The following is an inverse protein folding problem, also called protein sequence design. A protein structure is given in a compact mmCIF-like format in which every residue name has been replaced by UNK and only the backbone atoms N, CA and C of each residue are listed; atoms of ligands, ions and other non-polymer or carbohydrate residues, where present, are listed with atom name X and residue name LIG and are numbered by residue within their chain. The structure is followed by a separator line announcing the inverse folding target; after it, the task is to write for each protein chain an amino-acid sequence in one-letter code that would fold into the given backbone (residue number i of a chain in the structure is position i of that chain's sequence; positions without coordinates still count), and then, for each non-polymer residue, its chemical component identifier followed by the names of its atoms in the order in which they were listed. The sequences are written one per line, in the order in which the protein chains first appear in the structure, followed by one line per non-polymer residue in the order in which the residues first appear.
data_IF_703863300169
#
_entry.id   IF_703863300169
#
_cell.length_a   1.000
_cell.length_b   1.000
_cell.length_c   1.000
_cell.angle_alpha   90.00
_cell.angle_beta   90.00
_cell.angle_gamma   90.00
#
_symmetry.space_group_name_H-M   'P 1'
#
loop_
_entity.id
_entity.type
_entity.pdbx_description
1 polymer ?
#
# COMPACT_ATOMS: atom_id res chain seq x y z
N UNK A 1 -16.08 -2.18 19.30
CA UNK A 1 -16.19 -2.91 17.69
C UNK A 1 -16.25 -2.06 16.36
N UNK A 2 -15.02 -1.98 15.91
CA UNK A 2 -14.71 -1.63 14.63
C UNK A 2 -14.82 -1.67 13.69
N UNK A 3 -16.12 -0.66 12.96
CA UNK A 3 -16.21 -1.05 11.82
C UNK A 3 -15.46 -0.72 10.67
N UNK A 4 -14.74 -1.91 10.14
CA UNK A 4 -14.64 -2.26 9.19
C UNK A 4 -15.61 -2.07 8.21
N UNK A 5 -15.00 -1.06 7.24
CA UNK A 5 -15.92 -0.71 5.67
C UNK A 5 -15.78 -2.03 4.83
N UNK A 6 -16.84 -2.60 4.99
CA UNK A 6 -16.97 -4.15 4.22
C UNK A 6 -17.11 -3.47 2.70
N UNK A 7 -16.08 -3.19 1.81
CA UNK A 7 -16.20 -3.46 0.57
C UNK A 7 -16.42 -5.14 0.25
N UNK A 8 -17.80 -4.96 0.01
CA UNK A 8 -18.58 -6.03 -0.87
C UNK A 8 -17.56 -6.51 -2.44
N UNK A 9 -17.01 -5.99 -2.91
CA UNK A 9 -16.42 -6.10 -4.22
C UNK A 9 -14.45 -6.73 -4.10
N UNK A 10 -14.34 -6.10 -2.75
CA UNK A 10 -12.94 -7.09 -2.35
C UNK A 10 -13.04 -8.40 -1.79
N UNK A 11 -14.45 -8.47 -0.81
CA UNK A 11 -14.90 -9.94 -0.45
C UNK A 11 -15.46 -11.00 -1.44
N UNK A 12 -15.80 -10.15 -2.97
CA UNK A 12 -16.12 -11.43 -4.14
C UNK A 12 -14.61 -11.55 -4.80
N UNK A 13 -13.90 -11.03 -5.17
CA UNK A 13 -12.78 -10.72 -5.52
C UNK A 13 -11.99 -12.02 -4.61
N UNK A 14 -11.39 -11.64 -3.52
CA UNK A 14 -11.48 -12.79 -2.90
C UNK A 14 -11.72 -13.96 -3.00
N UNK A 15 -13.13 -14.55 -2.97
CA UNK A 15 -13.63 -15.63 -2.69
C UNK A 15 -13.30 -15.96 -4.66
N UNK A 16 -13.17 -15.28 -5.99
CA UNK A 16 -13.07 -15.59 -6.49
C UNK A 16 -11.35 -16.36 -6.75
N UNK A 17 -11.23 -15.55 -6.22
CA UNK A 17 -9.32 -16.24 -6.47
C UNK A 17 -8.79 -17.39 -5.79
N UNK A 18 -9.94 -17.52 -4.38
CA UNK A 18 -9.84 -18.99 -4.08
C UNK A 18 -10.87 -20.04 -4.24
N UNK A 19 -11.56 -19.70 -5.72
CA UNK A 19 -12.10 -20.75 -5.98
C UNK A 19 -11.27 -21.55 -7.22
N UNK A 20 -10.20 -20.03 -7.74
CA UNK A 20 -9.81 -20.42 -9.41
C UNK A 20 -8.27 -20.93 -8.64
N UNK A 21 -7.98 -21.14 -7.37
CA UNK A 21 -6.86 -21.90 -6.55
C UNK A 21 -7.15 -23.12 -6.67
N UNK A 22 -8.37 -23.42 -6.30
CA UNK A 22 -8.73 -24.46 -6.10
C UNK A 22 -9.81 -25.37 -7.12
N UNK A 23 -8.91 -24.54 -8.45
CA UNK A 23 -9.15 -25.50 -9.69
C UNK A 23 -10.94 -25.07 -10.19
N UNK A 24 -11.66 -24.07 -9.68
CA UNK A 24 -12.91 -23.77 -9.99
C UNK A 24 -12.91 -22.23 -10.47
N UNK A 25 -13.25 -22.02 -11.67
CA UNK A 25 -13.34 -20.95 -12.54
C UNK A 25 -15.13 -20.16 -12.30
N UNK A 26 -15.10 -19.61 -11.45
CA UNK A 26 -16.27 -19.39 -11.38
C UNK A 26 -16.45 -18.05 -11.46
N UNK A 27 -16.49 -17.20 -11.91
CA UNK A 27 -15.95 -15.77 -11.87
C UNK A 27 -17.75 -14.83 -11.43
N UNK A 28 -17.53 -13.73 -10.58
CA UNK A 28 -19.15 -12.87 -10.60
C UNK A 28 -19.17 -12.43 -11.44
N UNK A 29 -20.72 -12.44 -11.64
CA UNK A 29 -21.61 -11.13 -12.72
C UNK A 29 -22.11 -10.40 -12.29
N UNK A 30 -23.00 -9.89 -13.46
CA UNK A 30 -23.68 -8.57 -13.04
C UNK A 30 -24.88 -9.40 -12.31
N UNK A 31 -25.52 -10.32 -12.29
CA UNK A 31 -26.27 -10.99 -11.65
C UNK A 31 -26.18 -11.21 -9.81
N UNK A 32 -24.89 -11.06 -9.27
CA UNK A 32 -24.57 -11.01 -8.42
C UNK A 32 -24.37 -9.60 -7.46
N UNK A 33 -25.74 -9.52 -7.29
CA UNK A 33 -25.80 -8.29 -6.48
C UNK A 33 -25.18 -7.34 -5.41
N UNK A 34 -24.53 -8.46 -4.52
CA UNK A 34 -23.36 -8.76 -3.26
C UNK A 34 -22.86 -10.04 -3.22
N UNK A 35 -22.21 -9.73 -2.21
CA UNK A 35 -21.28 -10.84 -1.41
C UNK A 35 -21.90 -12.51 -1.71
N UNK A 36 -23.15 -11.86 -0.72
CA UNK A 36 -24.35 -13.05 -0.24
C UNK A 36 -24.66 -14.04 -1.14
N UNK A 37 -25.38 -13.36 -2.61
CA UNK A 37 -26.22 -13.66 -4.02
C UNK A 37 -24.81 -14.43 -4.78
N UNK A 38 -23.20 -13.89 -4.80
CA UNK A 38 -22.35 -14.45 -5.47
C UNK A 38 -22.16 -15.98 -4.59
N UNK A 39 -21.94 -15.85 -3.21
CA UNK A 39 -21.99 -16.91 -2.20
C UNK A 39 -22.85 -18.53 -2.45
N UNK A 40 -24.33 -18.14 -2.37
CA UNK A 40 -25.07 -18.70 -2.92
C UNK A 40 -25.10 -19.53 -4.25
N UNK A 41 -25.28 -18.55 -5.51
CA UNK A 41 -25.03 -19.26 -6.46
C UNK A 41 -23.59 -20.36 -6.88
N UNK A 42 -22.44 -19.92 -6.09
CA UNK A 42 -21.24 -21.01 -5.63
C UNK A 42 -21.61 -21.86 -5.12
N UNK A 43 -22.31 -21.98 -4.57
CA UNK A 43 -23.27 -22.90 -3.50
C UNK A 43 -23.71 -23.68 -4.20
N UNK A 44 -25.29 -23.14 -4.80
CA UNK A 44 -25.83 -23.58 -5.47
C UNK A 44 -25.26 -24.96 -7.09
N UNK A 45 -24.09 -24.02 -7.80
CA UNK A 45 -23.00 -24.96 -8.83
C UNK A 45 -22.55 -25.74 -7.95
N UNK A 46 -21.35 -25.71 -7.04
CA UNK A 46 -21.39 -26.80 -6.71
C UNK A 46 -21.71 -28.34 -6.27
N UNK A 47 -22.92 -27.46 -5.59
CA UNK A 47 -23.89 -28.59 -5.36
C UNK A 47 -24.38 -29.29 -6.89
N UNK A 48 -24.82 -29.06 -7.30
CA UNK A 48 -25.18 -29.29 -9.14
C UNK A 48 -23.48 -30.25 -9.66
N UNK A 49 -22.23 -29.92 -9.38
CA UNK A 49 -21.77 -30.83 -9.77
C UNK A 49 -21.25 -31.82 -8.79
N UNK A 50 -21.89 -32.20 -7.80
CA UNK A 50 -22.04 -33.46 -7.28
C UNK A 50 -20.98 -32.75 -6.16
N UNK A 51 -20.72 -32.13 -6.10
CA UNK A 51 -19.48 -31.68 -4.39
C UNK A 51 -20.35 -31.44 -3.35
N UNK A 52 -19.71 -32.33 -2.43
CA UNK A 52 -20.15 -32.27 -0.87
C UNK A 52 -20.86 -31.05 -0.56
N UNK A 53 -21.63 -31.21 0.15
CA UNK A 53 -22.47 -29.86 0.42
C UNK A 53 -21.61 -29.17 1.99
N UNK A 54 -20.91 -29.88 2.58
CA UNK A 54 -20.40 -29.71 4.42
C UNK A 54 -19.18 -29.59 3.47
N UNK A 55 -18.48 -29.97 2.70
CA UNK A 55 -17.43 -29.49 1.85
C UNK A 55 -17.27 -27.72 1.40
N UNK A 56 -18.38 -27.47 1.02
CA UNK A 56 -18.34 -26.29 0.44
C UNK A 56 -18.52 -25.49 1.51
N UNK A 57 -19.64 -25.71 2.40
CA UNK A 57 -19.93 -24.73 3.75
C UNK A 57 -18.35 -24.47 4.31
N UNK A 58 -17.95 -25.79 4.66
CA UNK A 58 -16.21 -25.90 5.78
C UNK A 58 -15.29 -24.38 4.57
N UNK A 59 -15.13 -24.83 3.11
CA UNK A 59 -14.74 -23.90 2.28
C UNK A 59 -14.69 -22.65 2.45
N UNK A 60 -16.36 -21.98 2.30
CA UNK A 60 -16.88 -20.36 1.49
C UNK A 60 -16.58 -20.12 4.01
N UNK A 61 -16.88 -20.59 4.41
CA UNK A 61 -16.67 -20.32 6.03
C UNK A 61 -15.42 -20.11 6.46
N UNK A 62 -14.16 -20.91 5.81
CA UNK A 62 -12.59 -20.47 5.80
C UNK A 62 -12.46 -19.35 5.43
N UNK A 63 -13.27 -19.56 4.23
CA UNK A 63 -12.61 -18.20 2.99
C UNK A 63 -12.85 -16.83 3.55
N UNK A 64 -13.64 -16.95 4.03
CA UNK A 64 -14.67 -15.79 4.84
C UNK A 64 -13.38 -15.52 6.03
N UNK A 65 -13.35 -16.37 6.81
CA UNK A 65 -12.41 -16.05 8.08
C UNK A 65 -10.71 -15.81 7.99
N UNK A 66 -10.56 -16.25 6.56
CA UNK A 66 -9.14 -16.40 5.82
C UNK A 66 -9.30 -14.28 5.42
N UNK A 67 -10.37 -13.85 4.67
CA UNK A 67 -10.59 -13.04 4.37
C UNK A 67 -10.44 -11.85 5.56
N UNK A 68 -11.34 -11.76 6.73
CA UNK A 68 -11.29 -10.96 7.60
C UNK A 68 -9.81 -10.75 8.34
N UNK A 69 -9.21 -11.94 8.63
CA UNK A 69 -7.99 -12.07 9.50
C UNK A 69 -6.79 -11.97 8.47
N UNK A 70 -7.14 -11.11 7.06
CA UNK A 70 -5.95 -10.42 5.97
C UNK A 70 -6.09 -9.08 6.23
N UNK A 71 -7.33 -8.18 7.16
CA UNK A 71 -7.22 -7.26 6.56
C UNK A 71 -7.13 -6.77 7.78
N UNK A 72 -6.19 -5.20 7.39
CA UNK A 72 -5.41 -4.60 8.46
C UNK A 72 -6.70 -4.17 9.59
N UNK A 73 -5.86 -4.21 11.03
CA UNK A 73 -6.39 -3.69 11.83
C UNK A 73 -6.17 -2.19 12.15
N UNK A 74 -7.01 -1.31 12.76
CA UNK A 74 -7.26 0.37 12.69
C UNK A 74 -5.45 0.80 13.26
N UNK A 75 -4.66 -0.04 13.93
CA UNK A 75 -3.23 0.55 14.84
C UNK A 75 -2.66 0.12 13.07
N UNK A 76 -3.14 -0.89 12.53
CA UNK A 76 -1.89 -1.05 11.57
C UNK A 76 -1.99 0.06 10.31
N UNK A 77 -3.44 0.48 10.46
CA UNK A 77 -3.31 2.28 9.13
C UNK A 77 -2.93 3.44 10.48
N UNK A 78 -2.67 3.43 10.95
CA UNK A 78 -2.59 5.22 11.93
C UNK A 78 -1.52 5.59 11.94
N UNK A 79 -0.25 4.42 11.60
CA UNK A 79 1.19 5.12 11.16
C UNK A 79 0.93 5.78 9.79
N UNK A 80 0.50 5.35 8.55
CA UNK A 80 0.48 6.36 7.69
C UNK A 80 -0.58 7.16 7.24
N UNK A 81 -1.87 7.08 8.43
CA UNK A 81 -3.26 7.94 7.86
C UNK A 81 -2.90 9.05 8.76
N UNK A 82 -2.06 9.14 8.90
CA UNK A 82 -1.80 10.43 10.27
C UNK A 82 -0.06 11.14 10.48
N UNK A 83 0.71 10.87 9.25
CA UNK A 83 1.66 11.29 9.06
C UNK A 83 1.87 11.31 7.14
N UNK A 84 2.05 12.28 6.40
CA UNK A 84 2.19 12.52 5.59
C UNK A 84 3.71 12.27 4.68
N UNK A 85 5.02 12.09 5.85
CA UNK A 85 5.92 11.63 5.37
C UNK A 85 5.47 10.11 4.71
N UNK A 86 5.07 9.17 5.60
CA UNK A 86 4.73 7.72 5.44
C UNK A 86 4.12 7.86 4.74
N UNK A 87 2.71 8.02 4.33
CA UNK A 87 1.72 8.00 3.15
C UNK A 87 2.40 8.02 2.10
N UNK A 88 2.98 9.09 1.63
CA UNK A 88 3.95 9.28 0.37
C UNK A 88 5.15 8.48 0.07
N UNK A 89 6.18 7.93 1.57
CA UNK A 89 6.58 7.09 1.53
C UNK A 89 6.06 5.32 0.82
N UNK A 90 5.21 5.51 1.92
CA UNK A 90 4.11 3.73 1.57
C UNK A 90 3.69 3.76 0.17
N UNK A 91 3.22 4.77 -0.36
CA UNK A 91 2.72 4.90 -1.68
C UNK A 91 3.52 4.43 -2.81
N UNK A 92 4.74 4.79 -2.42
CA UNK A 92 6.53 4.64 -3.30
C UNK A 92 6.47 2.87 -3.56
N UNK A 93 6.48 2.26 -2.17
CA UNK A 93 6.18 1.59 -2.08
C UNK A 93 5.85 0.42 -2.53
N UNK A 94 4.10 0.34 -2.23
CA UNK A 94 3.12 0.19 -3.15
C UNK A 94 2.89 -0.19 -4.99
N UNK A 95 3.46 1.00 -4.82
CA UNK A 95 3.72 1.17 -6.74
C UNK A 95 4.53 0.89 -7.26
N UNK A 96 6.17 0.54 -6.76
CA UNK A 96 7.10 -0.08 -7.01
C UNK A 96 7.13 -1.46 -6.63
N UNK A 97 6.27 -2.12 -5.76
CA UNK A 97 5.49 -4.10 -5.30
C UNK A 97 5.00 -4.14 -6.58
N UNK A 98 3.63 -3.46 -6.85
CA UNK A 98 2.92 -3.62 -7.74
C UNK A 98 3.65 -3.91 -9.14
N UNK A 99 4.37 -2.82 -9.97
CA UNK A 99 5.10 -2.59 -10.79
C UNK A 99 6.23 -3.99 -11.10
N UNK A 100 7.09 -4.40 -9.51
CA UNK A 100 7.52 -5.33 -9.65
C UNK A 100 6.99 -6.98 -10.10
N UNK A 101 5.61 -6.55 -9.63
CA UNK A 101 5.03 -7.90 -9.47
C UNK A 101 3.87 -7.96 -10.95
N UNK A 102 4.07 -6.91 -11.91
CA UNK A 102 3.52 -6.78 -13.14
C UNK A 102 1.74 -6.14 -12.84
N UNK A 103 1.03 -6.13 -12.01
CA UNK A 103 -0.38 -5.55 -11.44
C UNK A 103 -0.12 -4.17 -12.30
N UNK A 104 0.53 -3.49 -12.49
CA UNK A 104 0.73 -2.02 -12.97
C UNK A 104 -0.72 -1.11 -13.40
N UNK A 105 -1.28 -2.03 -14.64
CA UNK A 105 -2.75 -1.94 -14.75
C UNK A 105 -3.66 -1.60 -13.92
N UNK A 106 -3.67 -1.80 -12.74
CA UNK A 106 -4.71 -2.30 -11.98
C UNK A 106 -4.95 -1.30 -11.11
N UNK A 107 -4.09 -0.89 -10.87
CA UNK A 107 -3.83 0.21 -9.65
C UNK A 107 -3.31 1.93 -10.22
N UNK A 108 -3.52 2.22 -11.15
CA UNK A 108 -2.63 3.47 -11.63
C UNK A 108 -2.86 4.59 -10.56
N UNK A 109 -3.84 4.54 -9.94
CA UNK A 109 -4.32 5.49 -8.56
C UNK A 109 -3.13 5.54 -7.98
N UNK A 110 -1.72 5.06 -7.73
CA UNK A 110 -0.65 5.49 -6.95
C UNK A 110 0.47 5.31 -7.96
N UNK A 111 0.37 5.83 -9.43
CA UNK A 111 1.10 5.87 -10.47
C UNK A 111 1.49 7.35 -9.96
N UNK A 112 3.31 7.53 -10.73
CA UNK A 112 3.70 9.25 -9.91
C UNK A 112 2.81 10.23 -10.80
N UNK A 113 2.32 9.73 -12.36
CA UNK A 113 1.59 10.70 -12.99
C UNK A 113 0.26 11.20 -12.45
N UNK A 114 -0.33 10.19 -11.57
CA UNK A 114 -1.72 10.15 -11.13
C UNK A 114 -1.76 10.65 -10.09
N UNK A 115 -1.33 10.42 -9.14
CA UNK A 115 -1.20 10.73 -7.60
C UNK A 115 -0.98 11.77 -7.37
N UNK A 116 -1.68 12.73 -7.04
CA UNK A 116 -1.79 14.32 -6.38
C UNK A 116 -0.97 14.52 -5.12
N UNK A 117 -0.55 15.31 -5.02
CA UNK A 117 0.45 15.83 -3.83
C UNK A 117 -0.43 15.92 -2.38
N UNK A 118 -1.21 15.59 -2.36
CA UNK A 118 -1.85 15.58 -0.81
C UNK A 118 -2.47 14.51 -0.22
N UNK A 119 -1.87 14.54 1.08
CA UNK A 119 -1.73 13.50 1.98
C UNK A 119 -3.51 12.65 1.88
N UNK A 120 -4.22 13.85 2.19
CA UNK A 120 -5.85 12.52 1.94
C UNK A 120 -6.07 12.07 1.03
N UNK A 121 -5.51 12.47 -0.15
CA UNK A 121 -5.98 11.40 -1.64
C UNK A 121 -4.92 10.56 -1.73
N UNK A 122 -3.63 10.63 -1.09
CA UNK A 122 -3.00 9.31 -0.78
C UNK A 122 -3.23 8.53 -0.05
N UNK A 123 -3.57 8.66 0.72
CA UNK A 123 -4.57 7.77 2.24
C UNK A 123 -5.93 7.31 1.31
N UNK A 124 -6.50 7.84 0.56
CA UNK A 124 -7.78 6.90 -0.09
C UNK A 124 -7.13 5.95 -1.22
N UNK A 125 -6.25 6.51 -1.67
CA UNK A 125 -5.35 5.63 -2.99
C UNK A 125 -4.78 4.04 -2.52
N UNK A 126 -4.06 4.38 -1.17
CA UNK A 126 -3.73 3.39 -0.28
C UNK A 126 -4.89 2.56 -0.02
N UNK A 127 -5.87 2.86 0.48
CA UNK A 127 -7.22 1.99 0.56
C UNK A 127 -7.63 1.52 -0.05
N UNK A 128 -7.67 1.59 -1.32
CA UNK A 128 -8.46 1.40 -2.17
C UNK A 128 -7.35 0.17 -2.98
N UNK A 129 -6.19 0.63 -2.78
CA UNK A 129 -4.84 -0.40 -3.08
C UNK A 129 -4.89 -1.85 -2.46
N UNK A 130 -5.31 -1.55 -0.92
CA UNK A 130 -5.83 -2.41 0.54
C UNK A 130 -6.54 -3.23 -0.14
N UNK A 131 -8.06 -2.47 -0.61
CA UNK A 131 -9.67 -3.46 -0.85
C UNK A 131 -9.18 -4.06 -1.82
N UNK A 132 -8.64 -3.45 -3.03
CA UNK A 132 -8.27 -4.23 -4.14
C UNK A 132 -6.79 -5.27 -4.55
N UNK A 133 -6.92 -5.39 -3.17
CA UNK A 133 -5.11 -6.43 -3.04
C UNK A 133 -4.80 -7.45 -3.98
N UNK A 134 -3.60 -7.62 -5.12
CA UNK A 134 -3.76 -7.98 -5.98
C UNK A 134 -2.66 -9.33 -5.61
N UNK A 135 -1.72 -9.04 -4.34
CA UNK A 135 -1.13 -10.35 -4.61
C UNK A 135 -1.43 -11.30 -3.31
N UNK A 136 -0.48 -12.49 -4.06
CA UNK A 136 -1.28 -13.94 -3.13
C UNK A 136 -0.44 -14.02 -1.76
N UNK A 137 0.98 -14.03 -2.02
CA UNK A 137 1.92 -14.60 -1.17
C UNK A 137 1.81 -13.81 -0.13
N UNK A 138 1.62 -12.26 -0.04
CA UNK A 138 1.12 -11.87 1.21
C UNK A 138 -0.33 -10.94 1.71
N UNK A 139 -0.35 -11.09 2.98
CA UNK A 139 -1.71 -10.19 3.16
C UNK A 139 -1.81 -8.71 3.11
N UNK A 140 -2.81 -7.92 3.11
CA UNK A 140 -2.48 -6.56 3.20
C UNK A 140 -1.91 -6.42 4.76
N UNK A 141 -2.57 -6.93 5.58
CA UNK A 141 -2.44 -6.56 6.90
C UNK A 141 -0.72 -7.06 7.29
N UNK A 142 -0.35 -8.54 6.83
CA UNK A 142 1.27 -8.40 7.00
C UNK A 142 2.08 -7.30 6.23
N UNK A 143 2.11 -7.20 5.31
CA UNK A 143 2.64 -6.36 4.40
C UNK A 143 2.84 -5.08 5.22
N UNK A 144 1.28 -4.36 5.70
CA UNK A 144 1.50 -3.20 6.38
C UNK A 144 2.07 -3.13 7.41
N UNK A 145 2.47 -4.14 8.41
CA UNK A 145 3.14 -4.49 9.76
C UNK A 145 4.79 -4.62 9.18
N UNK A 146 4.70 -5.35 8.16
CA UNK A 146 6.56 -5.11 7.72
C UNK A 146 6.79 -3.65 7.17
N UNK A 147 5.95 -2.58 6.69
CA UNK A 147 6.11 -1.52 6.23
C UNK A 147 6.30 -0.45 7.66
N UNK A 148 5.55 -0.18 8.55
CA UNK A 148 5.15 -0.10 9.44
C UNK A 148 6.58 -0.16 10.48
N UNK A 149 6.94 -1.22 10.99
CA UNK A 149 8.85 -1.35 10.77
C UNK A 149 9.61 -0.48 10.42
N UNK A 150 9.63 -0.87 9.11
CA UNK A 150 10.90 -0.30 8.11
C UNK A 150 10.79 1.33 8.04
N UNK A 151 9.36 1.35 8.15
CA UNK A 151 9.11 3.00 8.21
C UNK A 151 10.07 3.73 9.93
N UNK A 152 10.00 3.13 11.00
CA UNK A 152 10.02 3.41 12.49
C UNK A 152 11.61 2.87 12.54
N UNK A 153 12.14 2.10 11.49
CA UNK A 153 13.64 2.08 12.02
C UNK A 153 14.38 3.01 11.10
N UNK A 154 13.62 3.29 9.31
CA UNK A 154 14.25 4.35 8.92
C UNK A 154 14.51 5.71 9.76
N UNK A 155 13.13 5.91 10.65
CA UNK A 155 13.17 7.61 11.29
C UNK A 155 13.99 7.15 12.52
N UNK A 156 14.77 6.37 12.89
CA UNK A 156 15.53 6.30 14.06
C UNK A 156 16.83 5.83 13.60
N UNK A 157 17.04 5.37 12.95
CA UNK A 157 18.55 5.53 12.64
C UNK A 157 18.93 6.34 11.47
N UNK A 158 17.98 6.83 10.39
CA UNK A 158 18.23 7.38 9.28
C UNK A 158 17.58 8.59 8.85
N UNK A 159 16.91 9.27 9.96
CA UNK A 159 16.68 10.88 9.81
C UNK A 159 17.92 11.72 9.96
N UNK A 160 17.82 11.79 8.72
CA UNK A 160 18.62 13.00 8.06
C UNK A 160 18.46 14.06 8.03
N UNK A 161 16.82 14.27 8.23
CA UNK A 161 16.15 15.48 8.23
C UNK A 161 15.90 16.62 9.58
N UNK A 162 16.30 15.38 10.70
CA UNK A 162 15.73 15.56 11.86
C UNK A 162 16.12 17.50 12.86
N UNK A 163 17.60 16.96 12.24
CA UNK A 163 18.38 18.24 12.86
C UNK A 163 18.70 19.69 11.57
N UNK A 164 17.68 19.07 10.73
CA UNK A 164 17.13 20.97 9.84
C UNK A 164 16.76 21.70 10.60
N UNK A 165 17.87 22.46 11.21
CA UNK A 165 17.35 24.03 11.76
C UNK A 165 17.77 24.98 11.33
N UNK A 166 16.78 25.53 10.44
CA UNK A 166 17.21 27.47 10.47
C UNK A 166 16.80 28.08 11.19
N UNK A 167 17.35 29.14 12.02
CA UNK A 167 16.98 30.17 12.55
C UNK A 167 16.23 31.33 12.01
N UNK A 168 15.97 31.09 10.41
CA UNK A 168 15.31 32.22 9.85
C UNK A 168 15.34 32.01 8.74
N UNK A 169 14.68 31.16 7.67
CA UNK A 169 14.71 30.46 6.37
C UNK A 169 13.53 29.45 6.20
N UNK A 170 12.87 29.48 5.41
CA UNK A 170 11.87 28.72 4.99
C UNK A 170 12.76 27.64 4.50
N UNK A 171 12.65 26.56 5.51
CA UNK A 171 13.36 25.66 5.78
C UNK A 171 13.37 24.40 4.43
N UNK A 172 11.68 24.25 4.33
CA UNK A 172 11.02 23.12 3.29
C UNK A 172 11.05 24.01 2.01
N UNK A 173 11.38 24.74 1.87
CA UNK A 173 11.97 25.23 0.79
C UNK A 173 13.08 25.17 -0.09
N UNK A 174 13.87 25.56 1.06
CA UNK A 174 15.31 25.20 0.82
C UNK A 174 15.44 24.14 0.71
N UNK A 175 14.89 23.14 1.43
CA UNK A 175 15.47 21.49 1.39
C UNK A 175 14.88 20.83 0.06
N UNK A 176 13.52 21.50 -0.66
CA UNK A 176 12.99 21.12 -2.34
C UNK A 176 14.06 21.41 -3.08
N UNK A 177 14.61 22.26 -2.82
CA UNK A 177 15.86 23.04 -3.80
C UNK A 177 17.00 22.45 -3.66
N UNK A 178 17.80 22.30 -2.42
CA UNK A 178 18.61 21.14 -2.47
C UNK A 178 18.69 19.95 -3.06
N UNK A 179 17.46 18.76 -2.40
CA UNK A 179 17.02 18.03 -3.20
C UNK A 179 17.21 18.09 -5.05
N UNK A 180 16.06 19.18 -5.52
CA UNK A 180 16.23 19.51 -6.77
C UNK A 180 17.36 20.16 -7.81
N UNK A 181 18.29 20.44 -6.98
CA UNK A 181 19.37 21.45 -8.01
C UNK A 181 20.87 20.76 -7.78
N UNK A 182 21.05 20.07 -6.24
CA UNK A 182 22.13 19.86 -5.75
C UNK A 182 21.98 17.89 -5.64
N UNK A 183 20.92 17.14 -5.97
CA UNK A 183 21.29 15.99 -5.25
C UNK A 183 20.76 15.09 -7.00
N UNK A 184 20.87 13.93 -6.78
CA UNK A 184 19.99 13.17 -8.04
C UNK A 184 18.86 11.90 -7.38
N UNK A 185 18.89 12.66 -6.23
CA UNK A 185 17.79 11.81 -5.22
C UNK A 185 15.83 11.98 -5.23
N UNK A 186 15.97 13.35 -6.18
CA UNK A 186 14.37 13.77 -6.54
C UNK A 186 13.58 12.43 -7.08
N UNK A 187 12.52 12.38 -6.46
CA UNK A 187 11.83 11.55 -6.26
C UNK A 187 10.52 12.15 -7.92
N UNK A 188 10.14 10.87 -8.36
CA UNK A 188 9.05 11.28 -9.57
C UNK A 188 7.61 11.59 -9.42
N UNK A 189 7.43 12.04 -7.78
CA UNK A 189 5.96 12.28 -8.05
C UNK A 189 6.21 13.78 -7.57
N UNK A 190 4.61 14.06 -7.94
CA UNK A 190 4.41 16.03 -7.68
C UNK A 190 4.78 16.19 -6.11
N UNK A 191 5.67 16.99 -6.01
CA UNK A 191 6.13 17.80 -4.63
C UNK A 191 4.64 18.42 -4.49
N UNK A 192 4.30 18.66 -3.30
CA UNK A 192 2.93 19.57 -2.78
C UNK A 192 3.80 21.11 -1.91
N UNK A 193 3.07 22.31 -2.38
CA UNK A 193 4.08 23.17 -1.95
C UNK A 193 3.40 23.00 -0.19
N UNK A 194 2.61 22.94 0.56
CA UNK A 194 2.93 23.17 1.83
C UNK A 194 3.96 22.34 2.74
N UNK A 195 4.33 23.38 3.53
CA UNK A 195 5.58 22.73 4.24
C UNK A 195 5.43 21.13 5.14
N UNK A 196 4.66 20.65 5.06
CA UNK A 196 4.43 19.45 5.30
C UNK A 196 4.36 18.32 4.33
N UNK A 197 4.10 18.94 2.70
CA UNK A 197 3.87 17.75 1.84
C UNK A 197 5.45 17.80 1.19
N UNK A 198 6.23 19.32 1.29
CA UNK A 198 7.45 19.68 0.90
C UNK A 198 7.99 18.46 1.84
N UNK A 199 8.05 18.21 3.06
CA UNK A 199 9.10 17.72 3.76
C UNK A 199 8.81 16.01 3.56
N UNK A 200 7.11 15.48 3.45
CA UNK A 200 6.83 14.14 2.67
C UNK A 200 7.75 13.97 1.21
N UNK A 201 7.37 14.61 0.67
CA UNK A 201 8.66 14.74 -0.78
C UNK A 201 10.20 14.29 -0.40
N UNK A 202 10.61 15.34 0.57
CA UNK A 202 11.56 15.02 0.89
C UNK A 202 12.39 13.94 1.52
N UNK A 203 11.75 13.38 2.31
CA UNK A 203 11.42 12.07 3.01
C UNK A 203 11.56 10.73 1.93
N UNK A 204 10.26 10.61 1.24
CA UNK A 204 10.16 9.89 0.66
C UNK A 204 11.56 9.62 -0.53
N UNK A 205 12.10 10.85 -1.22
CA UNK A 205 13.19 11.18 -2.34
C UNK A 205 14.26 10.27 -1.38
N UNK A 206 14.23 11.07 -0.14
CA UNK A 206 15.62 10.45 0.73
C UNK A 206 15.69 8.46 0.98
N UNK A 207 14.68 7.88 1.40
CA UNK A 207 14.12 6.87 1.69
C UNK A 207 14.60 6.59 0.44
N UNK A 208 13.44 6.38 -0.40
CA UNK A 208 13.80 5.47 -1.62
C UNK A 208 15.30 5.56 -2.34
N UNK A 209 15.71 6.41 -2.07
CA UNK A 209 17.15 6.64 -2.72
C UNK A 209 18.19 5.78 -2.27
N UNK A 210 18.16 5.91 -0.90
CA UNK A 210 18.57 4.63 0.14
C UNK A 210 18.31 3.18 0.01
N UNK A 211 17.48 2.94 -0.20
CA UNK A 211 16.79 1.76 -0.32
C UNK A 211 17.57 1.04 -1.48
N UNK A 212 17.23 1.95 -2.92
CA UNK A 212 18.29 1.86 -4.16
C UNK A 212 19.41 1.87 -3.80
N UNK A 213 20.06 2.24 -2.90
CA UNK A 213 21.66 1.94 -3.24
C UNK A 213 21.87 1.42 -1.54
N UNK A 214 21.38 0.15 -1.11
CA UNK A 214 21.99 -0.69 0.19
C UNK A 214 22.78 -1.08 -0.07
N UNK A 215 23.58 -1.86 -1.50
CA UNK A 215 24.84 -2.60 -2.22
C UNK A 215 25.41 -1.59 -2.20
N UNK A 216 25.62 -0.38 -2.09
CA UNK A 216 26.56 0.90 -2.30
C UNK A 216 26.54 1.68 -0.86
N UNK A 217 27.24 0.91 0.41
CA UNK A 217 27.13 1.20 1.65
C UNK A 217 27.99 2.91 1.94
N UNK A 218 29.45 2.80 1.05
CA UNK A 218 29.91 4.22 1.29
C UNK A 218 29.58 4.89 0.34
N UNK A 219 28.64 4.96 -0.73
CA UNK A 219 28.22 5.91 -1.69
C UNK A 219 26.81 6.73 -0.53
N UNK A 220 26.36 5.88 0.38
CA UNK A 220 25.19 6.35 1.32
C UNK A 220 25.61 7.35 2.69
N UNK A 221 26.94 6.19 3.16
CA UNK A 221 27.47 7.40 3.87
C UNK A 221 28.16 8.48 3.34
N UNK A 222 28.70 8.99 2.25
CA UNK A 222 29.41 9.36 2.00
C UNK A 222 28.12 11.37 1.40
N UNK A 223 27.19 10.55 0.92
CA UNK A 223 25.74 11.36 1.17
C UNK A 223 25.12 11.84 2.42
N UNK A 224 25.16 11.07 3.83
CA UNK A 224 25.14 11.40 4.78
C UNK A 224 26.16 12.15 5.36
N UNK A 225 27.40 12.49 5.11
CA UNK A 225 28.27 13.20 5.96
C UNK A 225 28.35 14.25 4.86
N UNK A 226 27.83 14.72 3.16
CA UNK A 226 27.82 15.37 2.93
C UNK A 226 26.40 17.12 3.02
N UNK A 227 25.59 15.84 3.27
CA UNK A 227 23.64 16.74 3.77
C UNK A 227 24.37 17.22 5.13
#
# INVERSE_FOLDING_TARGET
MVKVVEDERSRIRYLERRLNENGFYLPSSLADKDYLSYQKRILNTLISQGVDTLKINNFLAETDQRYFDSLPSENDLNWYRNDARASLWLTCELYEMIKINGYENTLTCLSPESLPSHHSVRVDAIRRCIDNWPFILYTPSNYLNQKSIEWTTLLEKDDIFREVKARNVDICSWLKKYIQEKTNISLNYVCGESSEEIMAWCYASYFTWKKNNQNSPDSVELFTRKF
#
